data_IF_706117583613
#
_entry.id   IF_706117583613
#
_cell.length_a   1.000
_cell.length_b   1.000
_cell.length_c   1.000
_cell.angle_alpha   90.00
_cell.angle_beta   90.00
_cell.angle_gamma   90.00
#
_symmetry.space_group_name_H-M   'P 1'
#
loop_
_entity.id
_entity.type
_entity.pdbx_description
1 polymer ?
#
# COMPACT_ATOMS: atom_id res chain seq x y z
N UNK A 1 17.39 19.96 -8.91
CA UNK A 1 17.12 19.44 -7.79
C UNK A 1 15.46 19.27 -7.63
N UNK A 2 14.36 18.51 -7.86
CA UNK A 2 13.12 18.74 -7.77
C UNK A 2 12.93 18.04 -6.52
N UNK A 3 12.20 18.94 -4.86
CA UNK A 3 12.12 17.63 -3.90
C UNK A 3 10.76 17.67 -3.99
N UNK A 4 10.29 16.15 -4.13
CA UNK A 4 9.20 15.86 -4.09
C UNK A 4 8.35 16.41 -2.85
N UNK A 5 6.96 16.96 -3.41
CA UNK A 5 5.82 17.96 -2.08
C UNK A 5 5.85 16.70 -1.29
N UNK A 6 5.23 16.96 0.25
CA UNK A 6 4.47 15.89 0.72
C UNK A 6 3.11 15.49 0.21
N UNK A 7 2.89 16.10 -0.89
CA UNK A 7 1.29 15.58 -1.50
C UNK A 7 1.83 14.53 -2.37
N UNK A 8 2.91 14.32 -3.31
CA UNK A 8 3.56 13.96 -4.11
C UNK A 8 4.14 12.41 -3.72
N UNK A 9 4.61 12.66 -2.13
CA UNK A 9 5.71 11.53 -1.57
C UNK A 9 4.44 10.78 -0.97
N UNK A 10 3.50 11.49 -0.82
CA UNK A 10 2.37 10.31 -0.05
C UNK A 10 1.66 9.53 -1.29
N UNK A 11 1.21 10.07 -2.62
CA UNK A 11 0.78 9.70 -3.74
C UNK A 11 1.38 8.57 -4.37
N UNK A 12 2.71 8.43 -4.08
CA UNK A 12 3.48 7.47 -4.39
C UNK A 12 3.92 6.54 -3.53
N UNK A 13 3.61 6.79 -2.05
CA UNK A 13 3.15 5.60 -1.03
C UNK A 13 2.00 5.14 -1.55
N UNK A 14 1.07 5.24 -1.53
CA UNK A 14 -0.09 4.76 -1.93
C UNK A 14 -0.03 4.21 -3.49
N UNK A 15 0.64 4.35 -4.68
CA UNK A 15 0.75 3.48 -6.08
C UNK A 15 2.05 2.60 -5.56
N UNK A 16 2.66 3.04 -4.42
CA UNK A 16 3.76 1.37 -4.09
C UNK A 16 3.30 0.67 -3.16
N UNK A 17 2.51 1.13 -2.26
CA UNK A 17 1.78 0.19 -1.48
C UNK A 17 1.04 -0.77 -1.98
N UNK A 18 0.45 0.00 -3.35
CA UNK A 18 -0.79 -0.95 -4.30
C UNK A 18 0.13 -2.08 -4.81
N UNK A 19 1.23 -1.62 -5.44
CA UNK A 19 1.57 -2.36 -6.54
C UNK A 19 2.84 -3.70 -5.47
N UNK A 20 2.98 -3.45 -4.31
CA UNK A 20 3.10 -4.31 -3.29
C UNK A 20 1.98 -5.63 -3.00
N UNK A 21 1.20 -4.79 -3.03
CA UNK A 21 0.09 -5.71 -2.26
C UNK A 21 -0.84 -6.28 -3.33
N UNK A 22 -0.52 -6.08 -4.70
CA UNK A 22 -0.44 -6.87 -6.58
C UNK A 22 0.12 -7.82 -6.44
N UNK A 23 1.63 -7.57 -6.16
CA UNK A 23 2.61 -8.30 -6.30
C UNK A 23 2.54 -9.43 -5.03
N UNK A 24 2.25 -9.18 -4.14
CA UNK A 24 1.72 -10.60 -3.13
C UNK A 24 0.76 -11.66 -3.24
N UNK A 25 -0.25 -11.20 -3.90
CA UNK A 25 -1.64 -11.43 -4.90
C UNK A 25 -0.72 -12.93 -6.07
N UNK A 26 -0.17 -12.32 -6.69
CA UNK A 26 0.73 -12.67 -7.61
C UNK A 26 1.43 -13.71 -7.27
N UNK A 27 2.42 -13.10 -6.39
CA UNK A 27 3.50 -14.71 -5.97
C UNK A 27 2.36 -15.75 -4.97
N UNK A 28 1.32 -15.46 -4.20
CA UNK A 28 0.44 -16.28 -3.50
C UNK A 28 -0.74 -17.56 -4.74
N UNK A 29 -0.67 -16.76 -5.92
CA UNK A 29 -1.66 -17.29 -6.84
C UNK A 29 -0.50 -18.60 -7.61
N UNK A 30 0.87 -18.19 -8.02
CA UNK A 30 1.64 -19.29 -8.38
C UNK A 30 2.33 -20.42 -7.82
N UNK A 31 1.65 -20.19 -6.38
CA UNK A 31 1.85 -21.30 -5.09
C UNK A 31 1.33 -21.78 -4.51
N UNK A 32 0.51 -22.61 -4.87
CA UNK A 32 -0.96 -23.05 -4.25
C UNK A 32 -0.69 -23.83 -3.64
N UNK A 33 0.20 -23.79 -2.92
CA UNK A 33 0.69 -24.86 -2.22
C UNK A 33 -0.21 -24.61 -0.13
N UNK A 34 -1.06 -25.90 0.65
CA UNK A 34 -1.46 -25.36 2.08
C UNK A 34 -0.69 -24.89 2.57
N UNK A 35 0.69 -25.40 2.68
CA UNK A 35 1.76 -24.11 3.75
C UNK A 35 1.61 -22.98 3.26
N UNK A 36 1.22 -22.48 2.01
CA UNK A 36 1.57 -21.21 1.18
C UNK A 36 0.13 -20.18 2.36
N UNK A 37 -1.08 -20.51 2.37
CA UNK A 37 -1.89 -19.96 2.41
C UNK A 37 -1.94 -18.81 3.84
N UNK A 38 -1.32 -20.06 5.20
CA UNK A 38 -1.09 -18.81 5.98
C UNK A 38 0.05 -18.13 6.07
N UNK A 39 1.44 -17.94 5.26
CA UNK A 39 1.88 -17.04 4.86
C UNK A 39 1.00 -15.83 3.89
N UNK A 40 0.66 -16.54 3.06
CA UNK A 40 0.07 -15.83 2.21
C UNK A 40 -1.17 -14.83 2.57
N UNK A 41 -1.43 -15.51 3.74
CA UNK A 41 -3.15 -14.81 4.24
C UNK A 41 -2.08 -13.06 5.27
N UNK A 42 -1.03 -14.04 5.81
CA UNK A 42 0.08 -12.51 6.55
C UNK A 42 0.87 -11.71 5.78
N UNK A 43 1.06 -12.07 4.35
CA UNK A 43 1.61 -11.11 3.32
C UNK A 43 0.24 -10.50 3.16
N UNK A 44 -0.18 -10.83 2.49
CA UNK A 44 -1.55 -10.27 2.20
C UNK A 44 -1.90 -8.68 3.06
N UNK A 45 -2.51 -9.47 4.42
CA UNK A 45 -2.75 -8.89 5.39
C UNK A 45 -1.90 -7.63 5.74
N UNK A 46 -0.46 -7.58 5.74
CA UNK A 46 0.30 -6.45 5.44
C UNK A 46 0.64 -5.58 4.77
N UNK A 47 0.69 -6.43 3.44
CA UNK A 47 0.48 -5.75 2.45
C UNK A 47 -0.80 -4.56 2.24
N UNK A 48 -1.93 -5.22 2.66
CA UNK A 48 -3.02 -4.35 2.73
C UNK A 48 -3.34 -3.10 4.19
N UNK A 49 -2.48 -3.49 5.10
CA UNK A 49 -2.61 -2.60 6.24
C UNK A 49 -1.88 -1.51 5.63
N UNK A 50 -0.65 -1.62 5.24
CA UNK A 50 0.24 -0.83 4.60
C UNK A 50 -0.55 0.35 3.60
N UNK A 51 -1.50 -0.30 2.79
CA UNK A 51 -2.19 0.24 1.97
C UNK A 51 -3.38 1.48 2.17
N UNK A 52 -3.83 0.62 3.43
CA UNK A 52 -4.98 1.22 3.88
C UNK A 52 -4.21 2.81 4.82
N UNK A 53 -2.92 2.30 5.13
CA UNK A 53 -2.35 3.64 5.96
C UNK A 53 -1.74 4.01 5.15
N UNK A 54 -1.58 4.42 3.84
CA UNK A 54 -1.06 5.19 2.74
C UNK A 54 -2.01 6.13 2.36
N UNK A 55 -3.42 5.29 2.27
CA UNK A 55 -4.52 5.86 2.21
C UNK A 55 -5.16 6.81 2.75
N UNK A 56 -4.97 6.77 4.06
CA UNK A 56 -5.51 7.29 5.42
C UNK A 56 -4.71 8.27 5.60
N UNK A 57 -3.16 8.38 5.64
CA UNK A 57 -2.19 9.85 5.45
C UNK A 57 -2.37 10.59 4.22
N UNK A 58 -2.90 10.06 3.01
CA UNK A 58 -3.32 10.96 2.20
C UNK A 58 -4.13 11.80 2.06
N UNK A 59 -5.34 10.95 2.36
CA UNK A 59 -6.43 11.75 2.73
C UNK A 59 -6.80 12.82 4.11
N UNK A 60 -5.53 11.96 4.87
CA UNK A 60 -5.82 13.05 5.94
C UNK A 60 -5.27 14.55 5.31
N UNK A 61 -3.75 14.28 4.55
CA UNK A 61 -3.23 15.55 4.73
C UNK A 61 -4.28 16.79 3.48
N UNK A 62 -5.15 16.04 2.70
CA UNK A 62 -6.20 16.82 1.59
C UNK A 62 -7.05 17.54 2.60
N UNK A 63 -7.37 16.53 3.53
CA UNK A 63 -8.34 17.30 4.04
C UNK A 63 -8.11 18.40 5.00
N UNK A 64 -6.40 18.66 5.14
CA UNK A 64 -5.79 19.63 5.79
C UNK A 64 -6.10 20.75 5.03
N UNK A 65 -5.58 20.57 3.84
CA UNK A 65 -5.41 21.30 3.02
C UNK A 65 -6.80 22.05 2.36
N UNK A 66 -7.79 21.32 2.14
CA UNK A 66 -9.27 21.83 1.96
C UNK A 66 -9.66 22.79 3.12
N UNK A 67 -9.28 22.65 4.47
CA UNK A 67 -9.57 23.21 5.29
C UNK A 67 -8.88 24.94 5.77
N UNK A 68 -8.31 24.69 4.72
CA UNK A 68 -7.74 26.18 4.88
C UNK A 68 -8.45 27.55 4.22
#
# INVERSE_FOLDING_TARGET
MTKLTKLETLQKNVVDTKAAYDAAFDVAYDSADAAYDAAFDVAVAAAYAALVKAKRELNEYLKEQDND
#
